data_IF_357690524010
#
_entry.id   IF_357690524010
#
_cell.length_a   1.000
_cell.length_b   1.000
_cell.length_c   1.000
_cell.angle_alpha   90.00
_cell.angle_beta   90.00
_cell.angle_gamma   90.00
#
_symmetry.space_group_name_H-M   'P 1'
#
loop_
_entity.id
_entity.type
_entity.pdbx_description
1 polymer ?
#
# COMPACT_ATOMS: atom_id res chain seq x y z
N UNK A 1 -15.05 15.61 -6.80
CA UNK A 1 -15.62 14.76 -6.56
C UNK A 1 -15.41 14.16 -5.09
N UNK A 2 -16.32 13.08 -4.84
CA UNK A 2 -16.46 12.80 -3.63
C UNK A 2 -16.15 10.65 -3.94
N UNK A 3 -15.47 10.46 -2.80
CA UNK A 3 -15.20 9.13 -3.06
C UNK A 3 -16.84 8.09 -2.62
N UNK A 4 -16.69 7.10 -2.90
CA UNK A 4 -17.64 6.38 -3.22
C UNK A 4 -17.55 4.52 -3.39
N UNK A 5 -18.38 4.12 -2.88
CA UNK A 5 -17.97 2.16 -2.09
C UNK A 5 -18.65 1.24 -3.46
N UNK A 6 -18.19 0.66 -4.78
CA UNK A 6 -19.10 -0.02 -5.15
C UNK A 6 -19.12 -1.29 -4.48
N UNK A 7 -20.35 -2.36 -4.28
CA UNK A 7 -20.46 -2.53 -3.18
C UNK A 7 -20.57 -4.58 -4.37
N UNK A 8 -19.45 -4.99 -3.68
CA UNK A 8 -19.71 -6.92 -4.24
C UNK A 8 -19.53 -6.73 -5.59
N UNK A 9 -18.74 -5.49 -6.35
CA UNK A 9 -18.82 -5.20 -7.53
C UNK A 9 -17.73 -5.97 -8.48
N UNK A 10 -17.16 -6.49 -7.74
CA UNK A 10 -15.94 -7.29 -8.23
C UNK A 10 -16.34 -9.30 -7.87
N UNK A 11 -17.02 -9.81 -7.67
CA UNK A 11 -17.47 -10.56 -7.37
C UNK A 11 -17.27 -12.17 -8.42
N UNK A 12 -17.33 -12.08 -9.62
CA UNK A 12 -17.16 -12.15 -11.04
C UNK A 12 -15.79 -12.40 -10.89
N UNK A 13 -15.23 -11.40 -10.67
CA UNK A 13 -13.80 -11.38 -10.85
C UNK A 13 -13.12 -13.00 -10.77
N UNK A 14 -12.31 -13.71 -11.54
CA UNK A 14 -11.45 -14.91 -10.88
C UNK A 14 -10.29 -14.54 -9.74
N UNK A 15 -10.06 -13.44 -9.62
CA UNK A 15 -9.02 -12.79 -8.95
C UNK A 15 -9.88 -13.12 -7.21
N UNK A 16 -11.78 -13.45 -7.13
CA UNK A 16 -11.93 -13.66 -5.86
C UNK A 16 -11.67 -14.89 -5.42
N UNK A 17 -11.19 -15.92 -5.95
CA UNK A 17 -10.97 -17.16 -5.69
C UNK A 17 -9.75 -17.05 -5.44
N UNK A 18 -8.64 -16.61 -5.49
CA UNK A 18 -7.56 -16.27 -4.66
C UNK A 18 -7.43 -17.18 -3.34
N UNK A 19 -6.66 -18.03 -3.10
CA UNK A 19 -6.03 -18.33 -1.57
C UNK A 19 -5.05 -17.91 -0.96
N UNK A 20 -4.66 -17.88 0.08
CA UNK A 20 -3.54 -17.51 0.68
C UNK A 20 -2.70 -18.90 0.10
N UNK A 21 -3.17 -19.85 -0.06
CA UNK A 21 -2.28 -21.36 -0.43
C UNK A 21 -1.95 -20.92 -2.01
N UNK A 22 -3.02 -20.60 -3.14
CA UNK A 22 -2.53 -20.22 -4.35
C UNK A 22 -1.86 -18.95 -4.15
N UNK A 23 -1.81 -17.85 -3.86
CA UNK A 23 -1.31 -17.08 -3.87
C UNK A 23 0.44 -16.77 -3.24
N UNK A 24 0.76 -18.40 -2.80
CA UNK A 24 2.08 -18.46 -2.30
C UNK A 24 2.50 -19.30 -3.41
N UNK A 25 2.12 -20.01 -4.18
CA UNK A 25 2.52 -20.72 -5.25
C UNK A 25 2.84 -19.85 -6.73
N UNK A 26 1.96 -18.63 -7.01
CA UNK A 26 2.38 -17.43 -7.84
C UNK A 26 2.98 -16.55 -7.58
N UNK A 27 3.07 -16.03 -6.29
CA UNK A 27 3.70 -15.20 -5.78
C UNK A 27 5.80 -15.02 -5.40
N UNK A 28 6.18 -14.88 -6.05
CA UNK A 28 7.60 -14.98 -6.24
C UNK A 28 8.71 -13.75 -5.66
N UNK A 29 9.58 -14.05 -5.11
CA UNK A 29 10.73 -12.79 -5.81
C UNK A 29 10.82 -12.37 -6.61
N UNK A 30 10.98 -10.90 -6.97
CA UNK A 30 11.61 -10.27 -8.22
C UNK A 30 12.74 -10.85 -9.01
N UNK A 31 12.64 -10.32 -10.51
CA UNK A 31 14.05 -11.20 -10.60
C UNK A 31 15.41 -10.46 -10.40
N UNK A 32 15.01 -9.22 -9.66
CA UNK A 32 16.47 -8.17 -9.00
C UNK A 32 16.54 -8.63 -7.83
N UNK A 33 15.85 -9.59 -7.12
CA UNK A 33 15.80 -9.83 -5.38
C UNK A 33 15.52 -11.06 -5.29
N UNK A 34 16.09 -11.89 -4.14
CA UNK A 34 15.78 -13.29 -3.97
C UNK A 34 15.11 -13.41 -2.88
N UNK A 35 14.51 -12.59 -1.88
CA UNK A 35 13.56 -12.87 -1.03
C UNK A 35 12.49 -11.59 -1.06
N UNK A 36 10.84 -12.41 -0.49
CA UNK A 36 10.00 -11.45 -0.05
C UNK A 36 10.33 -10.08 0.80
N UNK A 37 10.24 -8.85 1.13
CA UNK A 37 10.22 -8.19 1.79
C UNK A 37 8.71 -7.74 2.82
N UNK A 38 8.70 -8.44 3.89
CA UNK A 38 7.54 -8.32 4.81
C UNK A 38 7.71 -6.97 5.72
N UNK A 39 6.91 -6.17 6.17
CA UNK A 39 6.67 -5.24 6.79
C UNK A 39 6.26 -5.22 8.29
N UNK A 40 6.84 -5.26 9.28
CA UNK A 40 6.13 -5.66 10.76
C UNK A 40 6.02 -3.90 11.45
N UNK A 41 5.04 -4.03 12.19
CA UNK A 41 4.77 -3.01 13.35
C UNK A 41 3.88 -3.22 14.40
N UNK A 42 4.35 -3.05 15.87
CA UNK A 42 3.76 -2.93 17.10
C UNK A 42 2.09 -3.25 16.92
N UNK A 43 0.92 -3.95 16.87
CA UNK A 43 -0.48 -3.93 17.38
C UNK A 43 -0.72 -2.92 18.97
N UNK A 44 0.45 -2.56 19.63
CA UNK A 44 0.00 -1.88 20.24
C UNK A 44 0.23 -0.08 19.88
N UNK A 45 -0.19 0.44 19.51
CA UNK A 45 -0.08 2.23 19.20
C UNK A 45 0.05 2.77 20.26
N UNK A 46 1.36 3.83 20.03
CA UNK A 46 1.47 4.65 20.93
C UNK A 46 0.90 5.82 20.43
N UNK A 47 -0.09 6.73 21.31
CA UNK A 47 -0.62 7.61 20.80
C UNK A 47 0.34 8.89 20.25
N UNK A 48 0.46 9.29 19.48
CA UNK A 48 1.44 10.82 19.13
C UNK A 48 2.60 9.93 18.11
N UNK A 49 2.40 8.92 18.05
CA UNK A 49 3.90 8.19 17.44
C UNK A 49 2.77 7.44 16.28
N UNK A 50 3.19 8.13 14.95
CA UNK A 50 2.69 7.15 13.78
C UNK A 50 4.13 6.35 13.17
N UNK A 51 4.02 5.16 12.80
CA UNK A 51 5.02 4.00 12.68
C UNK A 51 4.91 4.55 11.01
N UNK A 52 6.11 5.36 10.53
CA UNK A 52 6.18 5.03 8.95
C UNK A 52 6.61 4.04 8.51
N UNK A 53 6.67 4.07 6.99
CA UNK A 53 7.19 2.92 6.57
C UNK A 53 8.95 2.57 6.87
N UNK A 54 9.44 3.80 6.61
CA UNK A 54 10.79 3.97 6.81
C UNK A 54 11.01 3.23 8.24
N UNK A 55 10.11 3.42 10.03
CA UNK A 55 10.74 3.29 10.78
C UNK A 55 10.25 1.75 11.14
N UNK A 56 9.50 0.85 10.32
CA UNK A 56 8.73 0.08 10.55
C UNK A 56 9.81 -1.28 10.09
N UNK A 57 9.92 -2.27 11.08
CA UNK A 57 10.96 -3.59 11.31
C UNK A 57 10.58 -4.37 9.68
N UNK A 58 11.47 -5.27 9.03
CA UNK A 58 11.29 -5.67 8.14
C UNK A 58 12.07 -7.09 8.38
N UNK A 59 11.18 -8.11 7.55
CA UNK A 59 11.89 -9.51 7.88
C UNK A 59 11.94 -9.98 6.02
N UNK A 60 12.99 -10.59 5.38
CA UNK A 60 13.27 -11.03 4.29
C UNK A 60 12.70 -12.68 4.30
N UNK A 61 11.57 -13.04 3.67
CA UNK A 61 10.90 -14.41 3.31
C UNK A 61 11.32 -14.96 2.50
N UNK A 62 11.18 -16.31 1.95
CA UNK A 62 11.39 -17.19 0.80
C UNK A 62 10.21 -16.99 0.11
N UNK A 63 9.21 -17.34 0.46
CA UNK A 63 7.48 -17.11 0.24
C UNK A 63 6.42 -16.85 1.22
N UNK A 64 5.04 -16.42 0.90
CA UNK A 64 4.06 -16.17 1.60
C UNK A 64 3.80 -17.14 2.87
N UNK A 65 4.07 -18.29 2.72
CA UNK A 65 3.60 -19.47 3.80
C UNK A 65 4.44 -19.09 4.92
N UNK A 66 5.75 -18.33 5.14
CA UNK A 66 6.51 -17.91 6.27
C UNK A 66 5.67 -17.02 7.17
N UNK A 67 5.25 -15.86 6.19
CA UNK A 67 4.26 -14.48 6.79
C UNK A 67 2.53 -15.79 7.48
N UNK A 68 2.25 -16.51 6.81
CA UNK A 68 0.80 -17.00 7.28
C UNK A 68 0.88 -18.13 8.24
N UNK A 69 2.18 -18.51 8.32
CA UNK A 69 2.20 -19.36 9.50
C UNK A 69 2.99 -19.15 10.70
N UNK A 70 3.82 -17.58 10.45
CA UNK A 70 3.95 -17.02 11.66
C UNK A 70 2.67 -16.00 12.57
N UNK A 71 1.88 -16.06 11.73
CA UNK A 71 0.55 -14.97 11.97
C UNK A 71 -0.43 -16.43 12.69
N UNK A 72 -0.74 -17.45 12.09
CA UNK A 72 -1.99 -18.84 12.41
C UNK A 72 -0.91 -19.65 13.51
N UNK A 73 0.54 -19.83 13.65
CA UNK A 73 0.98 -21.03 14.66
C UNK A 73 1.52 -19.97 15.60
N UNK A 74 1.55 -18.47 15.86
CA UNK A 74 2.26 -17.30 16.62
C UNK A 74 3.92 -18.15 17.05
N UNK A 75 4.47 -18.62 15.70
CA UNK A 75 6.02 -18.88 15.54
C UNK A 75 6.83 -17.49 15.65
N UNK A 76 8.27 -17.72 16.21
CA UNK A 76 8.96 -16.43 16.07
C UNK A 76 9.57 -16.15 14.79
N UNK A 77 9.42 -14.91 14.41
CA UNK A 77 10.58 -14.54 13.63
C UNK A 77 11.35 -14.16 13.81
N UNK A 78 12.65 -13.87 13.23
CA UNK A 78 13.80 -12.95 13.45
C UNK A 78 13.87 -11.74 12.72
N UNK A 79 13.61 -10.50 13.15
CA UNK A 79 13.65 -9.40 11.78
C UNK A 79 15.10 -9.02 11.41
N UNK A 80 15.55 -8.44 10.26
CA UNK A 80 17.05 -7.83 9.21
C UNK A 80 17.78 -7.23 10.30
N UNK A 81 17.16 -6.87 11.47
CA UNK A 81 18.21 -6.09 12.54
C UNK A 81 18.26 -6.62 13.54
N UNK A 82 17.97 -8.25 13.56
CA UNK A 82 17.96 -9.37 14.77
C UNK A 82 16.81 -9.01 15.95
N UNK A 83 15.73 -8.86 15.65
CA UNK A 83 14.83 -8.89 17.30
C UNK A 83 13.61 -9.77 16.92
N UNK A 84 13.54 -10.74 17.82
CA UNK A 84 12.15 -11.36 17.81
C UNK A 84 11.28 -10.55 17.83
N UNK A 85 10.48 -11.06 16.81
CA UNK A 85 8.71 -10.83 16.39
C UNK A 85 8.04 -11.70 16.54
N UNK A 86 6.31 -11.82 17.32
CA UNK A 86 5.45 -13.00 17.45
C UNK A 86 4.49 -12.30 17.18
N UNK A 87 3.29 -12.94 16.44
CA UNK A 87 1.99 -12.64 15.98
C UNK A 87 0.94 -12.04 17.17
N UNK A 88 1.21 -12.80 18.42
CA UNK A 88 0.91 -11.72 19.44
C UNK A 88 0.69 -10.12 19.40
N UNK A 89 1.91 -9.82 19.51
CA UNK A 89 2.73 -8.49 19.62
C UNK A 89 2.62 -7.08 18.39
N UNK A 90 2.84 -8.20 17.11
CA UNK A 90 3.49 -7.63 16.32
C UNK A 90 2.12 -7.51 15.11
N UNK A 91 2.11 -6.54 14.44
CA UNK A 91 1.42 -7.09 12.52
C UNK A 91 2.46 -7.23 11.69
N UNK A 92 1.82 -8.20 10.35
CA UNK A 92 2.86 -8.10 9.24
C UNK A 92 1.94 -7.32 8.15
N UNK A 93 2.66 -6.70 6.97
CA UNK A 93 2.25 -6.25 6.10
C UNK A 93 3.06 -6.68 4.83
N UNK A 94 2.55 -7.14 3.47
CA UNK A 94 3.28 -7.25 2.45
C UNK A 94 2.85 -6.28 1.29
N UNK A 95 2.95 -4.81 1.34
CA UNK A 95 2.34 -3.35 1.34
C UNK A 95 3.29 -3.30 -0.10
N UNK A 96 2.58 -2.34 -0.84
CA UNK A 96 2.68 -1.56 -2.07
C UNK A 96 3.53 -2.81 -3.25
N UNK A 97 3.29 -4.32 -3.07
CA UNK A 97 3.89 -4.72 -4.65
C UNK A 97 3.50 -5.11 -5.98
N UNK A 98 4.31 -4.64 -6.76
CA UNK A 98 3.62 -4.36 -8.11
C UNK A 98 3.58 -5.71 -8.69
N UNK A 99 2.54 -6.00 -8.60
CA UNK A 99 1.96 -7.51 -9.64
C UNK A 99 2.75 -7.73 -10.54
N UNK A 100 3.36 -6.90 -11.73
CA UNK A 100 3.99 -7.14 -12.70
C UNK A 100 5.74 -8.11 -11.93
N UNK A 101 6.12 -7.88 -10.96
CA UNK A 101 7.26 -8.09 -10.35
C UNK A 101 7.18 -9.37 -9.78
N UNK A 102 6.23 -9.94 -8.62
CA UNK A 102 6.22 -10.75 -8.16
C UNK A 102 5.02 -11.87 -8.70
N UNK A 103 4.05 -11.53 -9.26
CA UNK A 103 3.15 -12.42 -9.84
C UNK A 103 3.43 -12.73 -11.07
N UNK A 104 3.31 -14.09 -11.21
CA UNK A 104 2.89 -15.02 -12.54
C UNK A 104 1.88 -14.38 -13.75
N UNK A 105 2.54 -14.42 -14.57
CA UNK A 105 1.70 -13.34 -15.63
C UNK A 105 0.18 -13.94 -16.05
N UNK A 106 0.17 -15.36 -15.96
CA UNK A 106 -1.41 -16.05 -16.15
C UNK A 106 -2.15 -15.26 -15.14
N UNK A 107 -1.93 -14.84 -13.68
CA UNK A 107 -2.74 -14.88 -12.70
C UNK A 107 -3.42 -12.78 -13.19
N UNK A 108 -2.18 -12.42 -13.54
CA UNK A 108 -2.29 -10.99 -14.00
C UNK A 108 -3.79 -10.38 -14.38
N UNK A 109 -4.38 -11.75 -15.64
CA UNK A 109 -5.35 -10.98 -16.24
C UNK A 109 -6.85 -12.38 -15.25
N UNK A 110 -6.91 -12.16 -14.05
CA UNK A 110 -7.41 -12.49 -13.37
C UNK A 110 -8.12 -11.04 -12.24
N UNK A 111 -7.25 -9.72 -13.01
CA UNK A 111 -8.37 -8.44 -12.56
C UNK A 111 -8.41 -7.62 -13.76
N UNK A 112 -9.64 -7.34 -13.80
CA UNK A 112 -10.39 -7.03 -14.93
C UNK A 112 -10.46 -5.15 -14.51
N UNK A 113 -9.88 -4.37 -14.26
CA UNK A 113 -10.20 -3.07 -14.14
C UNK A 113 -10.92 -2.43 -15.49
N UNK A 114 -11.38 -2.81 -16.28
CA UNK A 114 -12.43 -2.12 -17.60
C UNK A 114 -13.66 -2.33 -17.46
N UNK A 115 -14.15 -3.00 -16.01
CA UNK A 115 -15.49 -2.84 -16.20
C UNK A 115 -15.73 -1.86 -15.07
N UNK A 116 -14.67 -0.83 -14.90
CA UNK A 116 -14.94 0.46 -14.33
C UNK A 116 -14.73 1.47 -15.53
N UNK A 117 -14.76 0.99 -17.05
CA UNK A 117 -14.57 1.89 -17.53
C UNK A 117 -13.60 2.87 -18.06
N UNK A 118 -12.19 2.23 -17.53
CA UNK A 118 -11.15 2.77 -17.32
C UNK A 118 -10.12 2.01 -18.10
N UNK A 119 -9.41 2.23 -19.19
CA UNK A 119 -8.39 1.29 -19.68
C UNK A 119 -7.22 1.28 -19.01
N UNK A 120 -7.22 0.85 -18.05
CA UNK A 120 -6.03 0.37 -17.28
C UNK A 120 -5.25 -1.13 -17.61
N UNK A 121 -4.01 -1.50 -17.75
CA UNK A 121 -3.39 -2.76 -17.94
C UNK A 121 -3.09 -3.11 -16.33
N UNK A 122 -4.01 -4.16 -15.80
CA UNK A 122 -3.85 -4.64 -14.51
C UNK A 122 -2.55 -5.15 -14.08
N UNK A 123 -1.75 -5.66 -15.08
CA UNK A 123 0.15 -5.50 -14.95
C UNK A 123 0.62 -4.18 -14.04
N UNK A 124 -0.47 -2.99 -13.96
CA UNK A 124 0.40 -1.76 -13.50
C UNK A 124 -0.13 -1.85 -11.68
N UNK A 125 -0.69 -2.82 -11.38
CA UNK A 125 -1.45 -2.74 -10.20
C UNK A 125 -0.37 -3.60 -9.15
N UNK A 126 -0.82 -2.92 -8.01
CA UNK A 126 -0.30 -3.22 -6.89
C UNK A 126 -0.95 -4.08 -6.12
N UNK A 127 -0.40 -5.17 -5.16
CA UNK A 127 -1.35 -6.33 -4.39
C UNK A 127 -0.48 -5.66 -2.74
N UNK A 128 -1.67 -6.25 -1.88
CA UNK A 128 -1.76 -5.78 -0.50
C UNK A 128 -1.83 -7.13 -0.06
N UNK A 129 -1.33 -7.93 0.83
CA UNK A 129 -1.63 -8.95 2.08
C UNK A 129 -0.80 -8.38 3.06
N UNK A 130 -2.04 -8.56 4.61
CA UNK A 130 -2.13 -7.37 5.95
C UNK A 130 -2.42 -8.73 7.27
N UNK A 131 -1.81 -8.86 7.89
CA UNK A 131 -2.90 -9.18 8.91
C UNK A 131 -3.51 -7.97 9.88
N UNK A 132 -4.18 -9.05 10.75
CA UNK A 132 -5.20 -8.06 11.46
C UNK A 132 -4.32 -6.42 12.23
N UNK A 133 -4.19 -5.12 12.16
CA UNK A 133 -4.00 -4.41 12.62
C UNK A 133 -2.91 -3.33 11.90
N UNK A 134 -2.17 -3.83 10.24
CA UNK A 134 -1.47 -3.86 9.77
C UNK A 134 -2.33 -2.51 9.10
N UNK A 135 -1.45 -1.53 8.96
CA UNK A 135 -1.92 -0.13 8.34
C UNK A 135 -0.90 0.86 7.12
N UNK A 136 -1.51 1.54 6.71
CA UNK A 136 -0.81 2.76 5.79
C UNK A 136 -1.18 3.96 6.57
N UNK A 137 0.12 4.72 7.45
CA UNK A 137 -0.30 5.76 7.59
C UNK A 137 -1.35 6.87 6.81
N UNK A 138 -1.94 8.45 7.45
CA UNK A 138 -2.74 9.27 6.71
C UNK A 138 -1.68 9.65 5.55
N UNK A 139 -2.62 9.67 4.60
CA UNK A 139 -1.30 9.99 3.35
C UNK A 139 -2.91 10.78 1.92
N UNK A 140 -2.35 11.27 1.29
CA UNK A 140 -3.29 11.48 0.38
C UNK A 140 -2.20 11.15 -1.16
N UNK A 141 -2.44 10.94 -2.12
CA UNK A 141 -2.21 10.12 -3.74
C UNK A 141 -1.98 11.47 -4.18
N UNK A 142 -0.36 11.93 -4.50
CA UNK A 142 0.31 12.86 -5.45
C UNK A 142 -0.03 13.03 -6.25
N UNK A 143 -0.61 11.67 -7.34
CA UNK A 143 -1.43 11.96 -8.74
C UNK A 143 -2.40 10.53 -9.24
N UNK A 144 -2.89 11.51 -9.77
CA UNK A 144 -4.56 10.44 -10.34
C UNK A 144 -5.83 10.19 -9.25
N UNK A 145 -6.36 9.39 -9.23
CA UNK A 145 -7.49 8.99 -8.46
C UNK A 145 -6.80 7.08 -8.40
N UNK A 146 -7.52 6.69 -7.26
CA UNK A 146 -7.02 5.14 -6.83
C UNK A 146 -8.39 4.53 -6.82
N UNK A 147 -8.41 3.31 -7.72
CA UNK A 147 -9.46 2.00 -6.97
C UNK A 147 -8.75 0.64 -6.74
N UNK A 148 -9.67 0.96 -5.52
CA UNK A 148 -8.68 -0.27 -4.34
C UNK A 148 -10.04 -1.37 -4.35
N UNK A 149 -9.24 -2.17 -4.48
CA UNK A 149 -10.58 -3.93 -4.80
C UNK A 149 -10.22 -4.48 -3.69
N UNK A 150 -11.20 -4.51 -2.70
CA UNK A 150 -10.87 -6.00 -1.65
C UNK A 150 -11.09 -7.49 -2.19
N UNK A 151 -10.16 -8.71 -1.92
CA UNK A 151 -10.41 -9.50 -2.86
C UNK A 151 -10.76 -10.08 -1.41
N UNK A 152 -9.86 -9.93 -0.39
CA UNK A 152 -10.45 -11.24 0.68
C UNK A 152 -10.01 -10.39 2.19
N UNK A 153 -10.97 -10.77 3.54
CA UNK A 153 -10.71 -10.12 4.13
C UNK A 153 -11.79 -9.09 4.49
N UNK A 154 -11.46 -7.82 5.21
CA UNK A 154 -11.84 -6.33 5.58
C UNK A 154 -10.77 -5.36 5.62
N UNK A 155 -10.72 -4.23 5.02
CA UNK A 155 -9.88 -2.62 5.54
C UNK A 155 -11.22 -1.50 5.91
N UNK A 156 -10.50 -1.35 6.95
CA UNK A 156 -11.30 0.01 7.50
C UNK A 156 -10.16 1.11 7.04
N UNK A 157 -11.13 2.33 6.38
CA UNK A 157 -10.91 3.68 5.82
C UNK A 157 -11.59 4.66 6.64
N UNK A 158 -10.56 5.20 6.60
CA UNK A 158 -10.55 6.69 7.24
C UNK A 158 -10.44 7.78 6.30
N UNK A 159 -11.12 8.91 5.95
CA UNK A 159 -11.45 9.68 4.36
C UNK A 159 -11.86 10.88 5.30
N UNK A 160 -10.79 12.03 4.87
CA UNK A 160 -10.89 13.28 4.98
C UNK A 160 -11.12 13.92 3.38
N UNK A 161 -11.90 15.53 3.76
CA UNK A 161 -11.81 16.21 2.94
C UNK A 161 -10.29 16.65 2.29
N UNK A 162 -9.89 17.07 0.91
CA UNK A 162 -8.52 17.33 0.50
C UNK A 162 -8.21 18.76 1.43
N UNK A 163 -9.24 19.77 1.53
CA UNK A 163 -9.10 21.02 2.10
C UNK A 163 -8.90 20.83 3.58
N UNK A 164 -8.83 20.02 4.78
CA UNK A 164 -8.41 19.75 5.68
C UNK A 164 -7.10 19.50 5.84
N UNK A 165 -6.57 20.72 6.54
CA UNK A 165 -4.85 20.64 6.94
C UNK A 165 -4.74 19.85 7.97
N UNK A 166 -4.37 18.58 7.07
CA UNK A 166 -3.80 17.60 7.82
C UNK A 166 -2.25 17.64 7.69
N UNK A 167 -1.56 18.09 8.12
CA UNK A 167 0.03 18.67 8.70
C UNK A 167 0.72 17.71 7.38
N UNK A 168 0.54 17.98 6.12
CA UNK A 168 1.66 17.51 5.11
C UNK A 168 2.70 17.57 5.14
N UNK A 169 3.77 15.94 5.38
CA UNK A 169 5.43 15.71 5.01
C UNK A 169 5.27 14.53 3.84
N UNK A 170 6.57 14.85 3.58
CA UNK A 170 7.41 14.26 2.09
C UNK A 170 8.38 13.63 3.01
N UNK A 171 8.26 13.37 4.31
CA UNK A 171 9.14 12.30 4.96
C UNK A 171 8.66 11.07 5.87
N UNK A 172 8.18 9.66 5.77
CA UNK A 172 9.36 9.55 4.52
C UNK A 172 9.05 9.88 3.28
N UNK A 173 9.94 10.06 2.28
CA UNK A 173 9.66 10.43 0.97
C UNK A 173 9.22 9.51 0.38
N UNK A 174 8.48 9.69 -0.51
CA UNK A 174 7.69 8.45 -1.20
C UNK A 174 7.51 9.44 -2.64
N UNK A 175 7.58 8.98 -3.99
CA UNK A 175 6.92 9.84 -5.44
C UNK A 175 5.61 9.99 -5.13
N UNK A 176 4.93 9.07 -4.78
CA UNK A 176 3.71 8.85 -4.93
C UNK A 176 2.50 9.46 -3.82
N UNK A 177 3.06 9.26 -2.69
CA UNK A 177 2.52 9.79 -1.63
C UNK A 177 2.78 11.22 -0.81
N UNK A 178 2.31 11.61 -0.21
CA UNK A 178 2.26 12.70 0.70
C UNK A 178 1.97 12.60 1.95
N UNK A 179 2.49 12.15 2.92
CA UNK A 179 2.10 11.88 4.47
C UNK A 179 1.59 12.96 5.20
N UNK A 180 0.91 12.40 6.77
CA UNK A 180 0.31 13.01 7.26
C UNK A 180 1.23 13.29 8.55
N UNK A 181 1.40 14.64 9.41
CA UNK A 181 1.69 14.23 10.56
C UNK A 181 0.79 14.45 11.59
N UNK A 182 -0.60 13.57 11.36
CA UNK A 182 -1.90 14.16 12.31
C UNK A 182 -1.82 12.31 12.55
N UNK A 183 -1.73 11.82 13.72
CA UNK A 183 -1.80 10.29 14.27
C UNK A 183 -3.13 10.23 14.29
N UNK A 184 -3.85 10.09 13.01
CA UNK A 184 -5.26 9.53 12.70
C UNK A 184 -5.93 8.18 13.45
N UNK A 185 -4.81 7.24 13.39
CA UNK A 185 -5.22 5.68 14.41
C UNK A 185 -5.09 6.03 15.61
N UNK A 186 -4.06 7.21 16.20
CA UNK A 186 -4.32 7.00 17.54
C UNK A 186 -5.19 7.92 18.13
N UNK A 187 -6.21 8.45 17.60
CA UNK A 187 -7.00 10.03 17.44
C UNK A 187 -6.56 11.28 18.12
N UNK A 188 -5.64 11.78 16.96
CA UNK A 188 -5.15 12.88 17.71
C UNK A 188 -6.44 13.82 18.29
N UNK A 189 -6.34 14.99 18.97
CA UNK A 189 -7.00 15.68 19.76
C UNK A 189 -7.56 16.62 18.73
N UNK A 190 -7.27 17.02 17.60
CA UNK A 190 -7.12 17.82 16.66
C UNK A 190 -8.20 16.99 15.73
N UNK A 191 -8.58 16.01 15.32
CA UNK A 191 -9.54 15.10 14.36
C UNK A 191 -11.05 15.04 15.02
N UNK A 192 -10.96 16.06 16.54
CA UNK A 192 -12.40 16.14 17.31
C UNK A 192 -13.32 17.37 15.97
N UNK A 193 -12.90 18.23 15.42
CA UNK A 193 -13.09 19.05 14.73
C UNK A 193 -12.87 18.70 13.28
N UNK A 194 -12.92 17.88 12.29
CA UNK A 194 -12.28 17.13 10.96
C UNK A 194 -13.43 16.38 10.86
N UNK A 195 -14.30 16.59 9.94
CA UNK A 195 -15.28 15.52 9.51
C UNK A 195 -14.59 13.99 8.80
N UNK A 196 -14.67 13.43 9.29
CA UNK A 196 -14.06 11.67 9.06
C UNK A 196 -15.48 10.57 8.64
N UNK A 197 -14.89 10.63 7.47
CA UNK A 197 -15.78 9.57 6.46
C UNK A 197 -15.29 8.32 6.76
N UNK A 198 -15.50 7.48 7.54
CA UNK A 198 -15.07 6.28 7.63
C UNK A 198 -15.74 4.55 7.03
N UNK A 199 -15.17 4.00 6.40
CA UNK A 199 -15.65 2.34 5.58
C UNK A 199 -15.02 1.37 5.60
N UNK A 200 -15.74 0.34 5.82
CA UNK A 200 -14.98 -1.10 5.55
C UNK A 200 -15.31 -2.01 4.73
N UNK A 201 -14.65 -1.77 3.84
CA UNK A 201 -14.26 -2.62 2.69
C UNK A 201 -14.25 -4.05 3.18
N UNK A 202 -15.32 -4.75 2.34
CA UNK A 202 -15.35 -6.50 2.99
C UNK A 202 -15.16 -6.56 1.03
N UNK A 203 -14.33 -8.45 1.17
CA UNK A 203 -14.73 -9.21 0.20
C UNK A 203 -15.39 -8.63 -1.55
N UNK A 204 -15.10 -8.33 -2.25
CA UNK A 204 -16.06 -8.25 -3.47
C UNK A 204 -16.15 -6.68 -3.39
N UNK A 205 -16.01 -5.82 -2.22
CA UNK A 205 -16.01 -4.39 -2.57
C UNK A 205 -15.25 -3.38 -3.87
N UNK A 206 -15.23 -2.17 -4.30
CA UNK A 206 -14.45 -1.24 -4.42
C UNK A 206 -14.53 -0.14 -3.98
N UNK A 207 -13.38 0.60 -3.45
CA UNK A 207 -13.17 1.92 -3.14
C UNK A 207 -12.81 2.86 -4.24
N UNK A 208 -13.38 3.87 -4.37
CA UNK A 208 -12.50 4.73 -5.71
C UNK A 208 -12.22 6.04 -4.73
N UNK A 209 -11.39 6.05 -4.59
CA UNK A 209 -10.53 7.79 -3.82
C UNK A 209 -10.10 8.65 -4.74
N UNK A 210 -10.28 9.67 -5.14
CA UNK A 210 -10.61 10.95 -5.94
C UNK A 210 -9.19 11.74 -5.60
N UNK A 211 -8.86 12.07 -6.51
CA UNK A 211 -7.18 12.88 -5.90
C UNK A 211 -7.27 13.71 -5.08
N UNK A 212 -5.83 13.87 -4.41
CA UNK A 212 -5.95 15.17 -3.08
C UNK A 212 -6.83 14.30 -1.76
N UNK A 213 -8.12 13.07 -1.66
CA UNK A 213 -8.54 13.02 -0.61
C UNK A 213 -7.58 12.30 0.37
N UNK A 214 -7.69 12.55 1.69
CA UNK A 214 -6.94 12.34 2.93
C UNK A 214 -7.17 10.89 3.31
N UNK A 215 -6.31 9.83 3.30
CA UNK A 215 -7.13 8.82 3.46
C UNK A 215 -6.16 7.62 4.59
N UNK A 216 -6.77 7.33 5.41
CA UNK A 216 -5.76 6.16 6.24
C UNK A 216 -6.26 4.87 6.31
N UNK A 217 -5.33 3.81 5.90
CA UNK A 217 -6.35 2.05 5.77
C UNK A 217 -6.00 1.40 6.84
N UNK A 218 -6.42 0.62 7.51
CA UNK A 218 -6.02 -0.81 8.14
C UNK A 218 -6.85 -1.56 8.16
N UNK A 219 -5.89 -2.73 8.24
CA UNK A 219 -6.38 -4.40 8.19
C UNK A 219 -7.18 -4.59 9.21
N UNK A 220 -7.98 -5.34 9.43
CA UNK A 220 -9.28 -5.35 10.39
C UNK A 220 -9.75 -6.94 10.67
N UNK A 221 -9.58 -7.17 11.80
CA UNK A 221 -10.61 -8.64 11.96
C UNK A 221 -11.83 -8.43 11.57
N UNK A 222 -12.79 -9.39 10.25
CA UNK A 222 -13.88 -9.02 9.76
C UNK A 222 -14.99 -9.78 11.20
N UNK A 223 -15.78 -9.01 11.37
CA UNK A 223 -17.07 -9.55 12.01
C UNK A 223 -17.21 -10.97 12.33
N UNK A 224 -17.26 -11.80 13.24
CA UNK A 224 -17.66 -12.91 13.83
C UNK A 224 -16.12 -14.24 13.07
N UNK A 225 -15.18 -13.52 13.13
CA UNK A 225 -13.95 -14.29 12.37
C UNK A 225 -12.81 -14.17 13.95
N UNK A 226 -12.32 -15.07 14.07
CA UNK A 226 -10.72 -14.99 14.94
C UNK A 226 -9.59 -13.96 14.36
N UNK A 227 -9.41 -13.62 15.97
CA UNK A 227 -8.27 -12.26 15.14
C UNK A 227 -6.80 -13.20 14.66
N UNK A 228 -6.61 -14.83 14.64
CA UNK A 228 -5.57 -15.16 14.47
C UNK A 228 -5.67 -16.42 13.53
N UNK A 229 -7.19 -16.10 12.74
CA UNK A 229 -7.14 -17.25 11.75
C UNK A 229 -6.65 -16.85 10.44
N UNK A 230 -5.83 -17.51 9.32
CA UNK A 230 -6.16 -17.25 8.19
C UNK A 230 -6.69 -16.47 7.54
N UNK A 231 -8.34 -16.72 8.12
CA UNK A 231 -9.50 -15.90 7.37
C UNK A 231 -9.55 -14.08 7.49
N UNK A 232 -8.83 -13.80 8.71
CA UNK A 232 -8.93 -12.35 9.20
C UNK A 232 -7.46 -11.83 8.46
N UNK A 233 -6.99 -12.71 7.77
CA UNK A 233 -5.64 -12.25 6.80
C UNK A 233 -6.54 -10.97 5.08
N UNK A 234 -6.20 -9.96 4.89
CA UNK A 234 -6.91 -8.96 4.44
C UNK A 234 -6.09 -9.26 3.17
N UNK A 235 -6.24 -9.06 2.32
CA UNK A 235 -6.08 -9.05 0.52
C UNK A 235 -6.39 -8.05 -0.44
N UNK A 236 -5.76 -7.26 -1.01
CA UNK A 236 -6.76 -6.23 -1.98
C UNK A 236 -5.40 -6.21 -2.91
N UNK A 237 -5.90 -5.59 -3.84
CA UNK A 237 -5.32 -4.71 -4.96
C UNK A 237 -5.91 -3.72 -5.03
N UNK A 238 -4.90 -2.97 -5.57
CA UNK A 238 -4.92 -1.49 -6.36
C UNK A 238 -4.70 -0.70 -7.41
N UNK A 239 -5.52 -0.10 -7.85
CA UNK A 239 -4.19 0.98 -9.40
C UNK A 239 -4.81 2.12 -9.74
N UNK A 240 -3.78 2.71 -9.73
CA UNK A 240 -3.69 4.57 -9.88
C UNK A 240 -4.03 4.79 -11.28
N UNK A 241 -4.79 5.70 -11.66
CA UNK A 241 -5.52 6.08 -13.34
C UNK A 241 -4.72 7.37 -13.00
N UNK A 242 -3.85 7.92 -14.18
CA UNK A 242 -3.24 9.33 -14.46
C UNK A 242 -4.87 10.43 -14.77
N UNK A 243 -4.85 11.75 -14.16
CA UNK A 243 -5.55 12.63 -14.42
C UNK A 243 -5.03 14.05 -15.00
N UNK A 244 -4.42 14.08 -16.51
CA UNK A 244 -3.77 14.75 -16.73
C UNK A 244 -3.68 15.98 -16.55
N UNK A 245 -5.07 16.47 -16.63
CA UNK A 245 -5.52 17.65 -16.34
C UNK A 245 -5.63 18.16 -14.93
N UNK A 246 -5.37 17.30 -13.86
CA UNK A 246 -4.50 17.36 -12.42
C UNK A 246 -3.49 17.31 -11.98
N UNK A 247 -2.80 16.01 -13.08
CA UNK A 247 -1.62 15.59 -12.56
C UNK A 247 -0.43 16.57 -13.10
N UNK A 248 -0.34 17.11 -14.45
CA UNK A 248 0.69 17.70 -15.10
C UNK A 248 1.80 18.62 -14.21
N UNK A 249 0.99 19.37 -13.63
CA UNK A 249 1.96 20.64 -12.36
C UNK A 249 2.56 19.73 -10.92
N UNK A 250 1.74 18.45 -10.78
CA UNK A 250 2.59 17.58 -9.77
C UNK A 250 3.12 17.17 -10.49
N UNK A 251 3.69 16.37 -11.00
CA UNK A 251 4.35 15.47 -12.26
C UNK A 251 5.82 15.98 -12.49
N UNK A 252 5.33 17.70 -12.75
CA UNK A 252 6.51 18.49 -13.08
C UNK A 252 7.19 18.54 -11.90
N UNK A 253 6.49 19.15 -10.69
CA UNK A 253 7.15 19.52 -9.73
C UNK A 253 7.60 18.54 -9.00
N UNK A 254 7.47 16.96 -8.62
CA UNK A 254 7.58 15.99 -8.63
C UNK A 254 9.17 15.68 -9.45
N UNK A 255 9.15 15.91 -10.49
CA UNK A 255 10.35 15.42 -11.57
C UNK A 255 11.30 16.67 -10.73
N UNK A 256 11.26 17.53 -11.08
CA UNK A 256 12.30 19.02 -10.42
C UNK A 256 12.61 18.38 -9.05
N UNK A 257 11.42 17.95 -7.84
CA UNK A 257 12.27 18.12 -6.72
C UNK A 257 12.88 16.60 -6.64
N UNK A 258 12.91 14.85 -7.46
CA UNK A 258 13.57 13.93 -7.32
C UNK A 258 14.98 14.30 -8.11
N UNK A 259 14.95 15.39 -9.26
CA UNK A 259 16.39 16.01 -9.58
C UNK A 259 17.21 16.93 -8.75
N UNK A 260 16.44 17.57 -7.68
CA UNK A 260 17.09 18.36 -6.68
C UNK A 260 17.68 17.13 -6.01
N UNK A 261 16.92 16.56 -5.16
CA UNK A 261 17.35 15.83 -3.97
C UNK A 261 18.40 14.37 -4.34
N UNK A 262 17.98 13.88 -5.91
CA UNK A 262 19.48 13.75 -6.67
C UNK A 262 20.40 14.10 -6.72
N UNK A 263 20.28 15.40 -7.12
CA UNK A 263 21.75 16.68 -6.77
C UNK A 263 22.06 16.57 -5.92
N UNK A 264 21.58 16.83 -5.04
CA UNK A 264 22.46 17.39 -3.54
C UNK A 264 22.63 15.36 -2.81
N UNK A 265 22.18 14.66 -3.12
CA UNK A 265 23.00 13.79 -2.83
C UNK A 265 23.77 13.37 -3.58
N UNK A 266 24.06 13.36 -4.76
CA UNK A 266 25.52 13.57 -5.60
C UNK A 266 26.58 14.18 -5.34
N UNK A 267 25.98 15.53 -5.18
CA UNK A 267 27.45 16.22 -4.08
C UNK A 267 27.74 16.14 -3.07
N UNK A 268 27.02 15.24 -2.47
CA UNK A 268 27.54 14.83 -1.02
C UNK A 268 28.04 13.39 -0.82
N UNK A 269 27.96 12.71 -1.79
CA UNK A 269 28.15 11.00 -1.60
C UNK A 269 28.95 11.04 -2.82
N UNK A 270 30.42 11.08 -3.05
CA UNK A 270 31.17 10.60 -4.09
C UNK A 270 31.50 9.10 -4.18
N UNK A 271 30.43 8.16 -4.16
CA UNK A 271 30.48 7.40 -4.33
C UNK A 271 29.56 6.49 -4.27
N UNK A 272 29.26 5.46 -5.53
CA UNK A 272 28.48 3.83 -5.50
C UNK A 272 27.22 4.01 -4.91
N UNK A 273 26.19 5.71 -5.03
CA UNK A 273 24.78 5.35 -4.80
C UNK A 273 24.11 5.73 -5.95
N UNK A 274 24.24 5.65 -7.03
CA UNK A 274 24.21 6.10 -8.60
C UNK A 274 22.95 4.95 -8.83
N UNK A 275 22.92 4.31 -8.68
CA UNK A 275 22.40 3.28 -9.56
C UNK A 275 20.77 2.78 -9.53
N UNK A 276 20.86 2.62 -8.04
CA UNK A 276 19.41 2.84 -7.36
C UNK A 276 18.25 3.80 -7.65
N UNK A 277 19.37 4.88 -7.65
CA UNK A 277 18.17 5.75 -8.19
C UNK A 277 18.27 6.42 -9.55
N UNK A 278 19.01 6.23 -10.49
CA UNK A 278 18.68 5.68 -11.97
C UNK A 278 17.65 4.58 -12.70
N UNK A 279 17.26 3.95 -11.57
CA UNK A 279 16.47 2.99 -11.59
C UNK A 279 15.07 3.72 -11.79
N UNK A 280 15.08 4.63 -10.64
CA UNK A 280 13.61 5.63 -9.73
C UNK A 280 13.42 6.89 -11.58
N UNK A 281 14.86 7.27 -12.01
CA UNK A 281 14.33 8.32 -12.88
C UNK A 281 13.89 7.38 -14.37
N UNK A 282 14.48 6.22 -14.51
CA UNK A 282 13.95 5.88 -15.67
C UNK A 282 12.42 4.99 -15.64
N UNK A 283 11.76 4.55 -14.67
CA UNK A 283 9.97 4.58 -14.32
C UNK A 283 9.36 5.91 -14.69
N UNK A 284 10.05 7.16 -14.20
CA UNK A 284 9.56 8.48 -14.17
C UNK A 284 9.74 8.61 -15.42
N UNK A 285 10.64 8.85 -16.00
CA UNK A 285 11.01 9.48 -17.77
C UNK A 285 10.45 8.27 -18.61
N UNK A 286 10.04 7.49 -18.24
CA UNK A 286 9.07 6.22 -19.32
C UNK A 286 7.58 6.89 -19.13
N UNK A 287 7.43 6.97 -17.86
CA UNK A 287 5.90 7.53 -18.04
C UNK A 287 5.83 8.94 -18.21
N UNK A 288 6.56 9.96 -18.77
CA UNK A 288 6.35 10.99 -18.93
C UNK A 288 6.17 10.89 -20.81
N UNK A 289 6.77 9.74 -21.47
CA UNK A 289 6.89 9.75 -22.91
C UNK A 289 5.67 8.84 -23.69
N UNK A 290 4.99 8.51 -22.72
CA UNK A 290 4.09 7.28 -23.29
C UNK A 290 2.60 8.11 -23.31
N UNK A 291 2.47 9.76 -23.03
CA UNK A 291 1.41 10.05 -23.57
C UNK A 291 1.53 11.28 -24.54
N UNK A 292 1.74 10.60 -25.68
CA UNK A 292 2.23 10.64 -26.69
C UNK A 292 1.37 9.74 -28.21
#
# INVERSE_FOLDING_TARGET
>A
MEPFVLRGYINDWPAMKWTLESLNEVVRPSSSTEHLEIRFGTKKHVRGKILFENESRRVSISDLSTMVKWFTEDLPLTTNDGHEIRSDTYWAYFDYKYIFEILQSQRISDINWRIFGVNVNPIDSTIWIGTPGAYTPCHFDSYGFNLHAQLKGAKRWILMEPQEDMKPTRIPYEESTVFSRVDVVGGEAYLRNVHLRMITLKAGDVLFIPPGWWHSVQCITPEGWSANSKDAISVSVNTWIPVPIFDRIRRVHEAVTCTLVCLFFSLKFSGCFLEFYCSIIAVSVRRIGSDR
#
